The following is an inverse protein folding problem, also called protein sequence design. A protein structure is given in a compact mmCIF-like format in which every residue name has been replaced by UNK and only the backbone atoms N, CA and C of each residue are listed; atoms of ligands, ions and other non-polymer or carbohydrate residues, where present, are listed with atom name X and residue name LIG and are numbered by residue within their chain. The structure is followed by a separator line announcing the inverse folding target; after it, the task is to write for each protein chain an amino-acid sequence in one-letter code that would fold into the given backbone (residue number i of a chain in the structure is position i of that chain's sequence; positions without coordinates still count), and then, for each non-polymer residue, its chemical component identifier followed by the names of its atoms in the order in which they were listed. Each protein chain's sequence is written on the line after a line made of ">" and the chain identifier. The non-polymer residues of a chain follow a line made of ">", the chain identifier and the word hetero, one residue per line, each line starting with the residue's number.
data_IF_422011886953
#
_entry.id   IF_422011886953
#
_cell.length_a   1.000
_cell.length_b   1.000
_cell.length_c   1.000
_cell.angle_alpha   90.00
_cell.angle_beta   90.00
_cell.angle_gamma   90.00
#
_symmetry.space_group_name_H-M   'P 1'
#
loop_
_entity.id
_entity.type
_entity.pdbx_description
1 polymer ?
#
# COMPACT_ATOMS: atom_id res chain seq x y z
N UNK A 1 -18.61 8.38 -8.63
CA UNK A 1 -18.52 7.97 -9.81
C UNK A 1 -17.57 6.50 -9.15
N UNK A 2 -16.74 5.86 -10.03
CA UNK A 2 -16.35 4.50 -10.21
C UNK A 2 -14.58 4.35 -8.97
N UNK A 3 -14.89 5.25 -8.14
CA UNK A 3 -13.74 6.15 -7.31
C UNK A 3 -13.99 6.19 -6.11
N UNK A 4 -15.12 7.24 -6.34
CA UNK A 4 -15.61 7.66 -5.23
C UNK A 4 -15.41 7.24 -3.32
N UNK A 5 -14.07 7.85 -2.59
CA UNK A 5 -14.28 7.12 -1.48
C UNK A 5 -12.84 6.06 -1.39
N UNK A 6 -12.35 6.66 -2.30
CA UNK A 6 -10.94 5.91 -2.76
C UNK A 6 -10.17 6.99 -1.94
N UNK A 7 -8.94 6.93 -1.54
CA UNK A 7 -7.74 7.88 -1.40
C UNK A 7 -6.69 6.76 -1.52
N UNK A 8 -5.33 7.86 -2.27
CA UNK A 8 -3.91 7.24 -2.00
C UNK A 8 -3.39 7.21 -0.93
N UNK A 9 -2.73 6.12 -0.12
CA UNK A 9 -2.27 5.81 1.05
C UNK A 9 -0.85 5.26 1.29
N UNK A 10 -0.05 5.48 1.94
CA UNK A 10 1.42 5.08 1.96
C UNK A 10 1.89 4.47 3.19
N UNK A 11 2.61 3.41 2.96
CA UNK A 11 2.78 2.40 3.78
C UNK A 11 4.39 2.44 4.35
N UNK A 12 5.00 2.81 5.19
CA UNK A 12 6.94 2.28 5.23
C UNK A 12 6.66 1.27 5.64
N UNK A 13 7.13 0.44 4.96
CA UNK A 13 7.86 -0.96 5.39
C UNK A 13 9.35 -1.01 6.69
N UNK A 14 8.53 -1.73 7.52
CA UNK A 14 9.61 -1.83 8.82
C UNK A 14 10.72 -2.83 8.65
N UNK A 15 11.49 -2.87 9.51
CA UNK A 15 12.66 -3.30 9.85
C UNK A 15 12.36 -4.89 10.05
N UNK A 16 11.21 -5.96 10.72
CA UNK A 16 10.72 -7.33 10.75
C UNK A 16 10.12 -7.68 9.39
N UNK A 17 9.67 -6.79 8.30
CA UNK A 17 9.54 -7.13 6.78
C UNK A 17 10.19 -7.34 5.58
N UNK A 18 11.27 -7.54 6.18
CA UNK A 18 12.78 -6.72 5.08
C UNK A 18 12.75 -8.62 4.64
N UNK A 19 13.13 -8.65 3.30
CA UNK A 19 12.75 -9.42 2.05
C UNK A 19 11.73 -10.00 2.00
N UNK A 20 10.37 -9.63 2.30
CA UNK A 20 9.55 -10.08 1.52
C UNK A 20 8.84 -9.51 0.48
N UNK A 21 7.59 -10.08 -0.07
CA UNK A 21 7.47 -9.04 -0.99
C UNK A 21 6.23 -8.20 -0.60
N UNK A 22 5.67 -7.07 -1.71
CA UNK A 22 4.46 -6.25 -1.26
C UNK A 22 3.15 -6.89 -0.95
N UNK A 23 2.78 -7.76 -1.78
CA UNK A 23 1.79 -9.02 -1.44
C UNK A 23 1.93 -9.73 -0.26
N UNK A 24 2.82 -9.51 0.42
CA UNK A 24 2.66 -10.59 1.40
C UNK A 24 2.55 -10.04 3.31
N UNK A 25 2.46 -8.76 3.01
CA UNK A 25 2.67 -7.56 4.30
C UNK A 25 1.00 -7.79 4.28
N UNK A 26 0.62 -8.32 5.96
CA UNK A 26 -1.02 -8.05 6.32
C UNK A 26 -2.05 -7.19 5.87
N UNK A 27 -1.22 -5.73 6.13
CA UNK A 27 -1.77 -4.53 6.09
C UNK A 27 -2.23 -4.60 4.22
N UNK A 28 -1.83 -5.13 3.81
CA UNK A 28 -2.08 -4.71 2.10
C UNK A 28 -2.77 -5.91 1.56
N UNK A 29 -3.70 -7.09 2.11
CA UNK A 29 -4.22 -8.09 1.75
C UNK A 29 -5.27 -8.06 1.03
N UNK A 30 -5.87 -6.52 1.44
CA UNK A 30 -7.23 -6.10 0.84
C UNK A 30 -6.93 -4.70 0.04
N UNK A 31 -6.08 -4.30 -0.14
CA UNK A 31 -5.92 -3.09 -0.64
C UNK A 31 -5.10 -3.49 -2.01
N UNK A 32 -5.55 -2.05 -2.90
CA UNK A 32 -4.77 -2.47 -4.37
C UNK A 32 -3.66 -1.99 -4.27
N UNK A 33 -2.38 -2.23 -4.58
CA UNK A 33 -0.82 -2.10 -3.92
C UNK A 33 -0.75 -1.19 -5.44
N UNK A 34 0.03 0.23 -5.72
CA UNK A 34 0.14 0.35 -6.99
C UNK A 34 1.57 1.00 -7.67
N UNK A 35 2.13 0.41 -6.54
CA UNK A 35 4.04 0.51 -6.77
C UNK A 35 4.85 1.11 -5.37
N UNK A 36 6.02 0.93 -5.03
CA UNK A 36 6.58 1.40 -4.25
C UNK A 36 7.57 2.41 -4.26
N UNK A 37 8.53 3.20 -3.86
CA UNK A 37 9.71 4.28 -3.51
C UNK A 37 10.69 3.52 -2.74
N UNK A 38 12.03 3.82 -3.18
CA UNK A 38 12.82 3.43 -2.66
C UNK A 38 13.94 4.68 -2.28
N UNK A 39 14.11 5.38 -1.16
CA UNK A 39 14.58 6.89 -1.36
C UNK A 39 13.63 7.51 -2.55
N UNK A 40 14.27 7.83 -3.39
CA UNK A 40 13.94 8.95 -4.58
C UNK A 40 13.74 7.45 -6.15
N UNK A 41 13.96 6.85 -6.19
CA UNK A 41 13.55 5.46 -6.98
C UNK A 41 12.39 4.35 -7.03
N UNK A 42 11.41 5.10 -8.02
CA UNK A 42 10.54 4.06 -8.07
C UNK A 42 10.04 3.14 -8.81
N UNK A 43 9.27 2.58 -8.24
CA UNK A 43 9.05 1.05 -8.46
C UNK A 43 7.60 0.55 -8.76
N UNK A 44 7.08 0.77 -10.34
CA UNK A 44 5.93 0.77 -10.91
C UNK A 44 5.11 -0.45 -10.28
N UNK A 45 3.92 -1.10 -10.32
CA UNK A 45 3.15 -2.22 -9.63
C UNK A 45 3.47 -3.32 -10.59
N UNK A 46 3.93 -2.98 -12.04
CA UNK A 46 4.53 -4.81 -13.00
C UNK A 46 5.83 -4.61 -12.38
N UNK A 47 6.92 -4.29 -12.01
CA UNK A 47 7.97 -4.32 -11.02
C UNK A 47 8.14 -4.77 -9.78
N UNK A 48 6.81 -4.33 -9.14
CA UNK A 48 6.85 -4.47 -7.90
C UNK A 48 7.00 -6.05 -7.42
N UNK A 49 6.06 -6.78 -8.49
CA UNK A 49 6.02 -8.00 -8.00
C UNK A 49 6.83 -8.95 -7.38
N UNK A 50 8.45 -8.42 -8.04
CA UNK A 50 9.52 -9.61 -7.49
C UNK A 50 10.45 -8.98 -6.47
N UNK A 51 9.77 -7.04 -6.35
CA UNK A 51 10.62 -6.61 -5.88
C UNK A 51 10.92 -6.78 -4.16
N UNK A 52 12.08 -7.67 -3.43
CA UNK A 52 11.71 -7.62 -2.30
C UNK A 52 12.31 -6.40 -1.41
N UNK A 53 10.86 -6.39 -0.59
CA UNK A 53 11.41 -4.78 0.29
C UNK A 53 12.21 -4.81 1.50
N UNK A 54 12.88 -3.69 1.49
CA UNK A 54 13.58 -3.03 2.62
C UNK A 54 13.08 -2.16 3.46
N UNK A 55 13.86 -2.12 4.92
CA UNK A 55 13.06 -1.17 5.85
C UNK A 55 12.88 0.14 5.28
N UNK A 56 11.95 1.05 5.36
CA UNK A 56 11.64 2.05 5.30
C UNK A 56 11.83 2.34 3.87
N UNK A 57 11.82 1.15 2.90
CA UNK A 57 10.59 1.26 1.45
C UNK A 57 9.64 2.38 1.62
N UNK A 58 8.50 2.81 0.86
CA UNK A 58 7.43 3.11 0.71
C UNK A 58 6.26 2.67 -0.09
N UNK A 59 5.42 1.41 0.12
CA UNK A 59 4.39 0.81 -0.68
C UNK A 59 3.38 1.86 -0.59
N UNK A 60 3.33 1.87 -1.91
CA UNK A 60 1.67 3.00 -2.56
C UNK A 60 0.62 2.26 -2.76
N UNK A 61 -0.46 2.52 -2.09
CA UNK A 61 -1.80 1.49 -2.11
C UNK A 61 -2.53 2.45 -2.14
N UNK A 62 -4.14 2.18 -3.15
CA UNK A 62 -5.56 2.32 -3.10
C UNK A 62 -6.11 2.01 -1.46
N UNK A 63 -6.89 2.81 -0.74
CA UNK A 63 -7.40 2.50 0.33
C UNK A 63 -9.22 2.93 0.48
N UNK A 64 -9.26 2.78 0.93
CA UNK A 64 -10.81 3.18 1.15
C UNK A 64 -10.77 4.71 2.17
N UNK A 65 -11.40 5.66 2.06
CA UNK A 65 -11.67 6.96 2.55
C UNK A 65 -12.10 6.39 4.53
N UNK A 66 -10.94 6.79 5.22
CA UNK A 66 -11.27 6.17 6.34
C UNK A 66 -12.32 7.34 6.87
N UNK A 67 -13.09 8.48 6.43
CA UNK A 67 -13.60 8.98 7.02
C UNK A 67 -15.25 8.53 5.83
N UNK A 68 -15.43 8.09 5.57
CA UNK A 68 -16.52 7.24 5.09
C UNK A 68 -16.27 5.79 5.88
N UNK A 69 -15.42 5.17 5.83
CA UNK A 69 -16.10 4.34 6.47
C UNK A 69 -16.33 4.06 7.96
N UNK A 70 -16.33 5.37 8.72
CA UNK A 70 -16.38 5.69 10.02
C UNK A 70 -18.08 6.00 10.02
N UNK A 71 -18.64 6.68 8.79
CA UNK A 71 -19.94 7.35 8.70
C UNK A 71 -20.56 5.92 8.12
N UNK A 72 -20.13 4.88 7.61
CA UNK A 72 -20.95 3.43 7.40
C UNK A 72 -21.21 2.82 8.14
N UNK A 73 -20.52 2.35 9.45
CA UNK A 73 -20.03 1.78 10.75
C UNK A 73 -20.84 2.51 12.12
N UNK A 74 -21.45 3.83 11.31
CA UNK A 74 -22.32 4.47 12.54
C UNK A 74 -23.51 4.09 12.34
N UNK A 75 -24.23 3.88 11.28
CA UNK A 75 -25.63 3.21 10.36
C UNK A 75 -25.92 1.86 10.91
#
# INVERSE_FOLDING_TARGET
>A
AFGEGLTVAEYVVRPDEEGRLARELPEMKNDLVLGMMRGKQKYPFYRLSSERLQPGDVVVYLSGDPELERDEASQ
#
